data_IF_677652994262
#
_entry.id   IF_677652994262
#
_cell.length_a   1.000
_cell.length_b   1.000
_cell.length_c   1.000
_cell.angle_alpha   90.00
_cell.angle_beta   90.00
_cell.angle_gamma   90.00
#
_symmetry.space_group_name_H-M   'P 1'
#
loop_
_entity.id
_entity.type
_entity.pdbx_description
1 polymer ?
#
# COMPACT_ATOMS: atom_id res chain seq x y z
N UNK A 1 8.05 6.07 5.07
CA UNK A 1 9.35 6.86 3.99
C UNK A 1 10.08 6.07 3.04
N UNK A 2 9.78 6.70 1.96
CA UNK A 2 10.60 5.81 0.33
C UNK A 2 11.73 6.59 0.21
N UNK A 3 12.57 5.85 -0.77
CA UNK A 3 13.73 6.16 -1.67
C UNK A 3 12.56 6.16 -2.91
N UNK A 4 12.96 7.82 -3.66
CA UNK A 4 12.38 7.81 -4.75
C UNK A 4 13.54 7.81 -5.81
N UNK A 5 13.13 7.34 -6.83
CA UNK A 5 13.62 7.33 -8.08
C UNK A 5 13.55 7.78 -9.40
N UNK A 6 13.88 8.80 -10.00
CA UNK A 6 13.50 9.45 -11.14
C UNK A 6 13.95 8.98 -12.25
N UNK A 7 13.51 8.33 -12.97
CA UNK A 7 14.12 8.53 -14.61
C UNK A 7 13.70 8.95 -15.60
N UNK A 8 14.64 10.28 -16.08
CA UNK A 8 14.54 11.19 -17.08
C UNK A 8 15.56 11.32 -18.09
N UNK A 9 15.38 11.97 -19.43
CA UNK A 9 16.36 12.23 -20.18
C UNK A 9 17.59 12.55 -19.95
N UNK A 10 18.18 12.94 -18.69
CA UNK A 10 19.30 13.40 -18.17
C UNK A 10 19.83 12.70 -17.56
N UNK A 11 19.02 11.26 -17.35
CA UNK A 11 19.78 10.35 -16.15
C UNK A 11 18.73 10.19 -15.40
N UNK A 12 19.38 9.64 -14.21
CA UNK A 12 18.91 9.07 -12.85
C UNK A 12 19.21 9.87 -11.59
N UNK A 13 17.90 10.47 -10.86
CA UNK A 13 18.09 11.32 -9.69
C UNK A 13 17.51 10.31 -8.60
N UNK A 14 17.89 10.72 -7.86
CA UNK A 14 17.10 9.84 -6.41
C UNK A 14 17.37 10.88 -5.13
N UNK A 15 16.11 10.46 -4.23
CA UNK A 15 15.70 11.46 -3.12
C UNK A 15 14.76 10.21 -2.17
N UNK A 16 14.50 11.19 -1.12
CA UNK A 16 13.31 10.87 -0.11
C UNK A 16 12.45 11.42 0.08
N UNK A 17 10.98 10.47 0.17
CA UNK A 17 9.32 10.61 0.23
C UNK A 17 9.09 10.31 0.87
N UNK A 18 7.89 11.57 1.92
CA UNK A 18 7.31 11.12 2.77
C UNK A 18 6.23 10.33 2.50
N UNK A 19 5.69 9.67 3.04
CA UNK A 19 4.17 8.54 2.52
C UNK A 19 3.25 9.80 2.13
N UNK A 20 3.15 11.37 2.59
CA UNK A 20 2.16 11.72 1.99
C UNK A 20 2.59 12.39 0.86
N UNK A 21 4.26 12.79 0.29
CA UNK A 21 4.85 13.19 -0.44
C UNK A 21 4.45 12.19 -1.58
N UNK A 22 4.73 11.18 -1.18
CA UNK A 22 4.79 9.77 -2.45
C UNK A 22 2.68 9.45 -2.78
N UNK A 23 1.74 9.69 -1.96
CA UNK A 23 0.45 9.67 -2.34
C UNK A 23 0.18 10.75 -3.28
N UNK A 24 0.87 11.89 -2.81
CA UNK A 24 0.41 13.61 -3.74
C UNK A 24 0.90 12.77 -5.39
N UNK A 25 2.15 12.54 -5.57
CA UNK A 25 2.29 12.20 -7.08
C UNK A 25 1.74 10.90 -7.28
N UNK A 26 1.41 9.88 -6.75
CA UNK A 26 0.12 8.98 -6.82
C UNK A 26 -0.41 9.25 -7.41
N UNK A 27 -1.62 10.44 -6.74
CA UNK A 27 -3.15 10.90 -7.21
C UNK A 27 -2.80 11.88 -8.38
N UNK A 28 -1.59 12.38 -8.56
CA UNK A 28 -0.87 13.25 -10.01
C UNK A 28 -0.71 12.51 -11.08
N UNK A 29 -0.13 11.02 -10.75
CA UNK A 29 -0.19 10.52 -12.10
C UNK A 29 -1.67 10.33 -12.57
N UNK A 30 -2.73 9.27 -11.46
CA UNK A 30 -3.80 8.96 -12.08
C UNK A 30 -4.80 10.54 -12.67
N UNK A 31 -4.61 11.17 -12.17
CA UNK A 31 -5.05 12.65 -12.27
C UNK A 31 -4.72 12.70 -14.14
N UNK A 32 -3.63 12.53 -13.89
CA UNK A 32 -2.84 12.84 -15.57
C UNK A 32 -2.87 11.24 -16.66
N UNK A 33 -4.04 10.58 -16.21
CA UNK A 33 -3.76 9.23 -16.93
C UNK A 33 -2.94 8.74 -16.73
N UNK A 34 -2.12 8.84 -16.05
CA UNK A 34 -0.23 8.52 -16.12
C UNK A 34 -0.38 6.74 -15.73
N UNK A 35 0.58 5.83 -16.00
CA UNK A 35 0.28 4.52 -15.55
C UNK A 35 0.75 4.46 -14.05
N UNK A 36 0.23 3.74 -13.07
CA UNK A 36 0.81 3.57 -11.49
C UNK A 36 0.75 2.20 -11.48
N UNK A 37 1.51 1.40 -10.94
CA UNK A 37 1.76 -0.32 -11.03
C UNK A 37 2.37 -0.09 -9.63
N UNK A 38 1.83 -0.84 -8.57
CA UNK A 38 1.76 -1.12 -7.00
C UNK A 38 2.71 -2.35 -7.06
N UNK A 39 3.77 -2.41 -5.96
CA UNK A 39 4.57 -3.22 -5.72
C UNK A 39 4.29 -4.25 -4.54
N UNK A 40 4.86 -5.56 -4.76
CA UNK A 40 4.24 -6.15 -3.25
C UNK A 40 5.21 -5.78 -2.55
N UNK A 41 6.22 -5.26 -2.00
CA UNK A 41 7.44 -5.27 -1.18
C UNK A 41 6.19 -3.33 -0.21
N UNK A 42 4.90 -2.90 -1.37
CA UNK A 42 4.32 -2.01 -1.02
C UNK A 42 4.77 -0.43 -1.46
N UNK A 43 5.59 -0.70 -2.45
CA UNK A 43 6.14 0.39 -3.40
C UNK A 43 5.36 0.84 -4.55
N UNK A 44 5.32 1.71 -4.98
CA UNK A 44 5.20 2.13 -6.80
C UNK A 44 5.92 2.20 -7.55
N UNK A 45 5.61 2.41 -8.67
CA UNK A 45 5.78 2.76 -10.01
C UNK A 45 4.92 3.71 -10.53
N UNK A 46 5.47 4.89 -11.32
CA UNK A 46 4.79 5.95 -12.01
C UNK A 46 5.56 5.85 -13.38
N UNK A 47 4.86 5.71 -14.93
CA UNK A 47 5.62 5.78 -15.58
C UNK A 47 4.22 6.84 -16.72
N UNK A 48 5.24 7.67 -17.55
CA UNK A 48 4.32 8.06 -19.18
C UNK A 48 5.76 8.55 -19.90
N UNK A 49 5.06 8.71 -21.10
CA UNK A 49 5.48 9.45 -21.94
C UNK A 49 5.81 11.19 -21.89
N UNK A 50 7.02 11.60 -21.97
CA UNK A 50 6.74 12.85 -22.20
C UNK A 50 7.62 13.58 -23.40
N UNK A 51 6.48 14.31 -24.24
CA UNK A 51 6.48 15.10 -25.26
C UNK A 51 7.90 16.12 -25.39
N UNK A 52 8.75 16.41 -26.11
CA UNK A 52 9.43 17.63 -26.21
C UNK A 52 10.27 17.78 -27.20
N UNK A 53 10.77 19.30 -27.51
CA UNK A 53 11.04 19.89 -28.84
C UNK A 53 12.62 19.80 -28.50
N UNK A 54 13.82 19.11 -28.96
CA UNK A 54 14.98 19.15 -29.60
C UNK A 54 15.29 19.44 -31.25
N UNK A 55 15.51 20.73 -30.91
CA UNK A 55 16.00 21.22 -32.82
C UNK A 55 14.89 21.32 -33.37
N UNK A 56 13.64 21.75 -33.05
CA UNK A 56 12.55 21.76 -33.68
C UNK A 56 12.29 20.57 -33.99
N UNK A 57 12.19 19.31 -33.42
CA UNK A 57 11.83 17.70 -33.49
C UNK A 57 10.71 17.81 -32.56
N UNK A 58 9.23 17.27 -32.55
CA UNK A 58 9.07 16.29 -31.11
C UNK A 58 9.76 15.17 -30.93
N UNK A 59 10.25 15.12 -29.87
CA UNK A 59 10.40 13.75 -29.26
C UNK A 59 9.81 13.33 -28.41
N UNK A 60 9.71 11.81 -28.24
CA UNK A 60 8.82 11.40 -27.37
C UNK A 60 9.99 10.77 -26.24
N UNK A 61 9.31 10.51 -25.25
CA UNK A 61 10.82 9.72 -24.50
C UNK A 61 9.66 8.98 -22.79
N UNK A 62 10.09 7.90 -22.36
CA UNK A 62 9.96 7.49 -21.56
C UNK A 62 10.25 8.20 -19.94
N UNK A 63 9.31 8.70 -18.98
CA UNK A 63 9.88 8.82 -17.98
C UNK A 63 9.07 7.11 -16.81
N UNK A 64 10.04 7.90 -15.68
CA UNK A 64 9.40 7.03 -14.74
C UNK A 64 9.88 8.17 -13.30
N UNK A 65 9.06 7.62 -12.25
CA UNK A 65 8.85 7.67 -10.67
C UNK A 65 9.17 6.05 -10.10
N UNK A 66 10.05 5.49 -9.11
CA UNK A 66 9.43 4.66 -8.38
C UNK A 66 9.89 5.30 -6.85
N UNK A 67 9.34 4.49 -6.02
CA UNK A 67 8.96 4.95 -4.38
C UNK A 67 9.23 3.04 -3.90
N UNK A 68 10.47 3.05 -3.63
CA UNK A 68 10.38 2.12 -2.96
C UNK A 68 10.57 2.27 -1.42
N UNK A 69 9.78 1.48 -0.52
CA UNK A 69 9.82 1.49 0.84
C UNK A 69 11.11 1.21 1.61
N UNK A 70 11.56 2.46 2.49
CA UNK A 70 12.85 1.67 3.67
C UNK A 70 12.61 0.80 4.29
N UNK A 71 10.80 0.57 4.64
CA UNK A 71 11.09 -0.76 5.48
C UNK A 71 9.50 -1.14 4.53
N UNK A 72 9.86 -2.09 4.03
CA UNK A 72 8.70 -3.32 2.95
C UNK A 72 7.90 -3.80 3.85
N UNK A 73 6.75 -4.26 3.26
CA UNK A 73 5.66 -4.80 3.87
C UNK A 73 6.26 -5.99 4.25
N UNK A 74 7.41 -6.72 3.60
CA UNK A 74 7.51 -8.06 3.94
C UNK A 74 6.49 -9.22 3.60
N UNK A 75 6.22 -10.64 3.55
CA UNK A 75 5.69 -11.42 3.08
C UNK A 75 4.14 -11.37 4.00
N UNK A 76 3.27 -11.07 3.21
CA UNK A 76 1.47 -10.87 3.41
C UNK A 76 1.28 -12.09 3.10
N UNK A 77 1.07 -12.80 4.62
CA UNK A 77 0.67 -14.53 4.54
C UNK A 77 -1.17 -13.87 4.51
N UNK A 78 -1.55 -14.89 4.30
CA UNK A 78 -3.22 -15.04 4.23
C UNK A 78 -4.03 -14.17 5.28
N UNK A 79 -3.48 -14.41 6.56
CA UNK A 79 -3.70 -13.97 7.77
C UNK A 79 -3.39 -12.39 7.79
N UNK A 80 -2.39 -12.42 7.68
CA UNK A 80 -2.09 -10.56 7.81
C UNK A 80 -2.68 -10.19 6.43
N UNK A 81 -3.19 -10.26 5.22
CA UNK A 81 -4.09 -9.91 4.75
C UNK A 81 -5.50 -9.60 4.65
N UNK A 82 -5.79 -10.64 5.38
CA UNK A 82 -7.45 -10.32 6.19
C UNK A 82 -7.28 -9.51 7.01
N UNK A 83 -6.60 -9.26 8.18
CA UNK A 83 -6.57 -8.12 8.93
C UNK A 83 -6.44 -6.88 8.37
N UNK A 84 -5.27 -6.54 7.07
CA UNK A 84 -5.17 -5.34 6.45
C UNK A 84 -6.26 -5.16 5.82
N UNK A 85 -6.86 -5.95 5.11
CA UNK A 85 -8.47 -5.69 4.42
C UNK A 85 -9.49 -5.69 5.70
N UNK A 86 -9.97 -5.72 6.51
CA UNK A 86 -10.59 -5.36 7.73
C UNK A 86 -9.85 -4.01 8.08
N UNK A 87 -8.96 -3.92 8.16
CA UNK A 87 -8.62 -2.42 8.40
C UNK A 87 -8.96 -1.62 7.27
N UNK A 88 -8.70 -1.83 5.90
CA UNK A 88 -9.02 -1.13 4.03
C UNK A 88 -10.78 -0.66 4.64
N UNK A 89 -11.40 -1.84 4.53
CA UNK A 89 -13.15 -1.77 3.86
C UNK A 89 -13.94 -1.04 5.17
N UNK A 90 -13.07 -0.35 6.37
CA UNK A 90 -14.12 0.63 7.01
C UNK A 90 -14.40 0.44 8.32
N UNK A 91 -13.93 -0.23 9.14
CA UNK A 91 -13.90 -0.69 10.57
C UNK A 91 -13.35 0.60 11.52
N UNK A 92 -14.08 1.13 12.05
CA UNK A 92 -12.93 2.28 12.44
C UNK A 92 -12.03 1.34 13.37
N UNK A 93 -10.85 1.54 13.73
CA UNK A 93 -9.84 0.73 13.82
C UNK A 93 -8.94 1.40 15.19
N UNK A 94 -9.04 0.96 16.55
CA UNK A 94 -8.63 1.38 17.70
C UNK A 94 -7.71 0.32 18.62
N UNK A 95 -6.44 0.92 18.81
CA UNK A 95 -5.41 0.66 19.91
C UNK A 95 -6.34 -0.01 20.86
N UNK A 96 -6.07 -1.74 21.57
CA UNK A 96 -6.93 -2.09 22.59
C UNK A 96 -5.57 -2.61 23.20
N UNK A 97 -6.28 -3.36 24.64
CA UNK A 97 -5.41 -4.02 25.38
C UNK A 97 -6.22 -5.45 25.97
N UNK A 98 -5.80 -6.99 25.78
CA UNK A 98 -6.26 -7.62 25.97
C UNK A 98 -5.07 -8.48 26.56
N UNK A 99 -5.86 -8.80 27.87
CA UNK A 99 -4.40 -9.26 29.41
C UNK A 99 -3.19 -8.66 29.23
N UNK A 100 -3.24 -7.43 29.33
CA UNK A 100 -2.15 -6.40 29.01
C UNK A 100 -1.38 -6.25 27.94
N UNK A 101 -1.59 -7.15 26.81
CA UNK A 101 -1.10 -6.71 25.77
C UNK A 101 -1.45 -6.52 24.51
N UNK A 102 -0.96 -5.70 23.36
CA UNK A 102 -1.17 -5.11 22.34
C UNK A 102 -2.40 -5.78 21.52
N UNK A 103 -3.49 -4.80 21.38
CA UNK A 103 -4.14 -5.36 20.39
C UNK A 103 -5.19 -4.38 19.45
N UNK A 104 -5.35 -4.69 18.04
CA UNK A 104 -6.21 -3.69 17.51
C UNK A 104 -7.73 -4.09 17.52
N UNK A 105 -8.61 -3.14 17.84
CA UNK A 105 -10.22 -3.17 17.68
C UNK A 105 -10.57 -2.89 16.60
N UNK A 106 -11.35 -3.88 15.55
CA UNK A 106 -11.64 -3.06 14.45
C UNK A 106 -13.30 -3.87 14.36
N UNK A 107 -14.03 -2.82 14.62
CA UNK A 107 -15.53 -3.36 14.87
C UNK A 107 -15.89 -4.45 15.81
N UNK A 108 -16.39 -5.71 14.79
CA UNK A 108 -16.65 -6.72 15.66
C UNK A 108 -15.37 -7.72 16.06
N UNK A 109 -14.00 -7.25 15.14
CA UNK A 109 -13.32 -7.84 14.87
C UNK A 109 -11.91 -7.58 15.92
N UNK A 110 -11.21 -8.47 16.35
CA UNK A 110 -9.77 -7.82 17.22
C UNK A 110 -8.96 -8.61 17.02
N UNK A 111 -8.04 -8.15 16.53
CA UNK A 111 -6.06 -8.43 15.86
C UNK A 111 -5.47 -8.93 17.15
N UNK A 112 -5.10 -10.47 17.24
CA UNK A 112 -4.33 -11.13 18.25
C UNK A 112 -3.16 -10.21 18.27
N UNK A 113 -2.80 -10.26 19.83
CA UNK A 113 -1.12 -9.59 20.28
C UNK A 113 -0.09 -9.70 19.17
N UNK A 114 -0.33 -10.99 19.09
CA UNK A 114 1.25 -11.98 17.72
C UNK A 114 0.99 -11.12 16.18
N UNK A 115 -0.61 -10.70 15.49
CA UNK A 115 -0.91 -10.45 14.58
C UNK A 115 -0.48 -8.74 14.78
N UNK A 116 -0.90 -7.67 15.73
CA UNK A 116 -0.80 -6.66 15.92
C UNK A 116 0.66 -6.24 16.13
N UNK A 117 1.53 -6.83 16.93
CA UNK A 117 2.95 -6.77 17.10
C UNK A 117 3.46 -6.53 15.74
N UNK A 118 2.84 -7.58 14.57
CA UNK A 118 3.67 -7.94 13.44
C UNK A 118 3.40 -6.82 12.15
N UNK A 119 1.97 -6.23 12.46
CA UNK A 119 1.45 -5.08 12.14
C UNK A 119 2.54 -3.80 12.43
N UNK A 120 2.82 -3.41 13.59
CA UNK A 120 3.56 -2.19 13.88
C UNK A 120 5.30 -2.11 13.26
N UNK A 121 5.25 -3.82 13.53
CA UNK A 121 7.34 -4.60 13.20
C UNK A 121 7.28 -3.70 11.80
N UNK A 122 6.66 -4.19 11.04
CA UNK A 122 6.56 -4.12 9.73
C UNK A 122 6.00 -2.62 9.58
N UNK A 123 5.53 -1.54 10.58
CA UNK A 123 5.19 -0.46 10.03
C UNK A 123 3.88 -0.41 8.98
N UNK A 124 3.05 -1.34 8.97
CA UNK A 124 1.61 -2.07 7.97
C UNK A 124 0.61 -0.89 8.34
N UNK A 125 1.05 -0.94 10.16
CA UNK A 125 -0.29 0.49 10.55
C UNK A 125 0.42 1.60 11.44
N UNK A 126 -0.27 2.46 11.34
CA UNK A 126 0.22 3.66 12.44
C UNK A 126 -1.08 4.32 13.35
N UNK A 127 -1.09 4.76 14.62
CA UNK A 127 -2.15 5.38 15.06
C UNK A 127 -2.29 7.12 14.81
N UNK A 128 -3.14 7.64 14.34
CA UNK A 128 -3.17 8.75 14.33
C UNK A 128 -4.81 9.32 15.13
N UNK A 129 -4.67 10.41 15.86
CA UNK A 129 -5.78 10.85 16.47
C UNK A 129 -6.74 9.66 17.38
N UNK A 130 -6.04 8.51 17.57
CA UNK A 130 -6.29 7.31 18.32
C UNK A 130 -7.06 6.23 17.95
N UNK A 131 -6.74 6.48 16.48
CA UNK A 131 -7.02 5.32 15.51
C UNK A 131 -6.08 5.24 14.41
N UNK A 132 -6.50 3.40 14.45
CA UNK A 132 -5.27 3.02 13.83
C UNK A 132 -5.71 3.02 12.23
N UNK A 133 -4.71 3.44 11.81
CA UNK A 133 -4.84 3.31 10.00
C UNK A 133 -3.73 2.51 9.35
N UNK A 134 -3.91 2.21 8.17
CA UNK A 134 -3.06 1.52 7.03
C UNK A 134 -1.84 2.77 6.64
N UNK A 135 -0.59 2.43 6.89
CA UNK A 135 0.28 3.50 5.85
C UNK A 135 0.25 3.10 4.55
N UNK A 136 1.04 4.07 3.51
CA UNK A 136 0.72 3.68 2.15
C UNK A 136 1.20 2.97 2.09
N UNK A 137 2.41 2.10 2.54
CA UNK A 137 3.41 0.61 1.98
C UNK A 137 2.14 0.03 2.34
N UNK A 138 1.70 -0.60 3.67
CA UNK A 138 0.50 -1.52 3.42
C UNK A 138 -0.71 -1.30 2.28
N UNK A 139 -1.10 -0.39 1.75
CA UNK A 139 -2.60 0.10 1.20
C UNK A 139 -1.98 -0.45 -0.61
N UNK A 140 0.01 -0.21 -0.66
CA UNK A 140 0.07 -0.51 -1.89
C UNK A 140 0.74 -1.91 -1.74
N UNK A 141 1.09 -2.53 -1.28
CA UNK A 141 1.30 -4.02 -1.17
C UNK A 141 -0.03 -4.71 -1.29
N UNK A 142 -1.19 -4.64 -0.45
CA UNK A 142 -2.67 -4.73 -0.71
C UNK A 142 -3.34 -4.70 -2.27
N UNK A 143 -2.92 -3.48 -2.60
CA UNK A 143 -3.48 -3.49 -3.87
C UNK A 143 -2.69 -4.29 -5.23
N UNK A 144 -1.43 -4.64 -4.93
CA UNK A 144 -0.37 -5.15 -5.52
C UNK A 144 -1.00 -6.63 -5.67
N UNK A 145 -1.74 -7.20 -4.68
CA UNK A 145 -1.97 -8.46 -4.76
C UNK A 145 -3.41 -8.35 -4.91
N UNK A 146 -4.50 -7.68 -4.79
CA UNK A 146 -5.46 -7.21 -5.58
C UNK A 146 -5.19 -7.16 -7.22
N UNK A 147 -4.55 -6.59 -7.67
CA UNK A 147 -4.18 -6.58 -9.00
C UNK A 147 -3.74 -7.51 -9.21
N UNK A 148 -3.10 -8.30 -8.88
CA UNK A 148 -2.46 -9.29 -9.45
C UNK A 148 -3.70 -10.53 -9.49
N UNK A 149 -4.10 -10.91 -8.88
CA UNK A 149 -5.23 -11.49 -8.11
C UNK A 149 -6.31 -11.86 -9.13
N UNK A 150 -6.54 -12.53 -9.68
CA UNK A 150 -7.90 -13.30 -10.49
C UNK A 150 -9.18 -12.50 -9.89
N UNK A 151 -10.23 -12.42 -10.52
CA UNK A 151 -11.72 -11.56 -9.80
C UNK A 151 -12.32 -13.38 -9.12
N UNK A 152 -12.03 -14.23 -9.96
CA UNK A 152 -12.16 -15.48 -9.07
C UNK A 152 -11.69 -15.65 -7.42
N UNK A 153 -10.19 -15.07 -7.50
CA UNK A 153 -9.20 -14.94 -6.19
C UNK A 153 -9.77 -14.27 -5.07
N UNK A 154 -10.22 -12.84 -5.54
CA UNK A 154 -10.53 -11.65 -4.68
C UNK A 154 -12.13 -12.38 -4.56
N UNK A 155 -12.91 -13.25 -4.96
CA UNK A 155 -13.83 -13.88 -4.54
C UNK A 155 -13.53 -14.91 -3.29
N UNK A 156 -12.77 -15.62 -3.51
CA UNK A 156 -12.45 -16.19 -2.94
C UNK A 156 -12.12 -15.90 -1.23
N UNK A 157 -11.30 -14.95 -1.48
CA UNK A 157 -10.66 -14.51 -0.51
C UNK A 157 -11.84 -13.48 0.57
N UNK A 158 -12.82 -13.41 0.00
CA UNK A 158 -14.00 -12.76 0.50
C UNK A 158 -14.99 -13.89 1.39
N UNK A 159 -15.13 -14.63 0.71
CA UNK A 159 -15.71 -15.89 1.19
C UNK A 159 -15.30 -16.91 2.34
N UNK A 160 -13.74 -16.88 2.12
CA UNK A 160 -12.84 -17.29 3.45
C UNK A 160 -12.85 -16.60 4.70
N UNK A 161 -13.82 -15.83 5.13
CA UNK A 161 -14.61 -14.95 5.93
C UNK A 161 -16.15 -15.15 6.45
N UNK A 162 -16.30 -16.51 5.88
CA UNK A 162 -17.34 -17.23 5.78
C UNK A 162 -17.25 -17.88 7.30
N UNK A 163 -17.54 -17.54 8.57
CA UNK A 163 -18.17 -17.92 10.02
C UNK A 163 -18.79 -19.15 8.89
N UNK A 164 -19.20 -20.19 9.89
CA UNK A 164 -19.55 -21.26 9.85
C UNK A 164 -20.98 -20.69 10.98
N UNK A 165 -22.08 -20.22 10.58
CA UNK A 165 -22.94 -20.30 11.94
C UNK A 165 -23.74 -21.91 12.15
N UNK A 166 -23.26 -21.80 13.52
CA UNK A 166 -23.71 -23.55 14.07
C UNK A 166 -25.10 -23.73 14.00
N UNK A 167 -25.65 -24.45 13.44
CA UNK A 167 -26.75 -25.21 12.82
C UNK A 167 -27.75 -24.87 12.18
#
# INVERSE_FOLDING_TARGET
>A
MFVETFIHAGGVAEGHASEAHALQLIRRAFRRGHTVDATPEGGAVITWTARRLVDGEAVEQGRSISFTPQTPAGPLTDAVRGHLFTLHTGAAAFPGRLDGRPVIRAGLQTIPPAATSHLYAHRLVTEDGGRVRLTLVARLALLSILTAASPEDLAAIAETDGVELPA
#
